data_IF_339141255063
#
_entry.id   IF_339141255063
#
_cell.length_a   1.000
_cell.length_b   1.000
_cell.length_c   1.000
_cell.angle_alpha   90.00
_cell.angle_beta   90.00
_cell.angle_gamma   90.00
#
_symmetry.space_group_name_H-M   'P 1'
#
loop_
_entity.id
_entity.type
_entity.pdbx_description
1 polymer ?
#
# COMPACT_ATOMS: atom_id res chain seq x y z
N UNK A 1 -18.23 -7.77 9.53
CA UNK A 1 -18.23 -6.46 9.33
C UNK A 1 -16.84 -5.69 9.09
N UNK A 2 -17.01 -5.19 7.82
CA UNK A 2 -15.45 -4.62 7.18
C UNK A 2 -15.72 -3.42 7.37
N UNK A 3 -15.18 -2.22 8.64
CA UNK A 3 -15.48 -1.28 8.51
C UNK A 3 -14.26 -0.45 7.50
N UNK A 4 -14.99 -0.11 6.36
CA UNK A 4 -13.95 0.53 6.02
C UNK A 4 -13.42 2.54 6.14
N UNK A 5 -11.95 2.61 6.68
CA UNK A 5 -11.54 3.77 7.46
C UNK A 5 -11.20 4.22 5.62
N UNK A 6 -11.30 5.69 5.42
CA UNK A 6 -10.97 6.61 4.85
C UNK A 6 -9.30 7.04 5.28
N UNK A 7 -8.63 6.47 4.61
CA UNK A 7 -7.18 7.31 4.98
C UNK A 7 -6.95 8.51 4.08
N UNK A 8 -7.07 9.63 4.21
CA UNK A 8 -6.87 11.05 3.37
C UNK A 8 -5.60 11.32 2.97
N UNK A 9 -4.53 10.49 2.27
CA UNK A 9 -3.63 10.65 1.98
C UNK A 9 -3.38 11.87 1.67
N UNK A 10 -3.34 13.16 1.83
CA UNK A 10 -2.41 13.82 1.91
C UNK A 10 -1.24 14.29 3.18
N UNK A 11 -0.14 14.58 3.13
CA UNK A 11 0.50 13.91 4.44
C UNK A 11 0.38 15.79 5.36
N UNK A 12 -0.04 16.47 4.78
CA UNK A 12 -0.68 17.37 5.31
C UNK A 12 -2.22 17.49 6.33
N UNK A 13 -3.15 16.70 5.57
CA UNK A 13 -4.45 16.20 5.84
C UNK A 13 -4.97 15.42 7.05
N UNK A 14 -3.86 14.48 7.73
CA UNK A 14 -3.76 13.76 8.71
C UNK A 14 -3.74 14.32 9.49
N UNK A 15 -2.84 15.43 10.14
CA UNK A 15 -2.80 16.42 11.30
C UNK A 15 -3.55 17.55 11.35
N UNK A 16 -4.43 17.95 10.53
CA UNK A 16 -5.78 18.58 10.15
C UNK A 16 -7.38 17.77 10.97
N UNK A 17 -6.79 16.94 11.08
CA UNK A 17 -8.09 15.75 11.33
C UNK A 17 -7.55 14.96 12.12
N UNK A 18 -8.21 15.53 13.50
CA UNK A 18 -7.50 14.40 14.88
C UNK A 18 -8.65 13.29 15.00
N UNK A 19 -9.92 13.44 14.89
CA UNK A 19 -10.61 12.66 14.59
C UNK A 19 -10.37 11.34 13.97
N UNK A 20 -9.81 11.57 12.59
CA UNK A 20 -9.56 10.30 11.27
C UNK A 20 -8.42 10.27 12.07
N UNK A 21 -7.29 10.97 12.83
CA UNK A 21 -6.03 10.05 13.14
C UNK A 21 -6.37 8.97 14.43
N UNK A 22 -7.49 9.24 15.30
CA UNK A 22 -7.75 8.76 16.18
C UNK A 22 -8.22 7.08 15.68
N UNK A 23 -9.46 7.47 14.75
CA UNK A 23 -10.16 6.41 14.11
C UNK A 23 -9.11 5.51 13.54
N UNK A 24 -8.25 6.05 12.81
CA UNK A 24 -7.39 4.99 12.27
C UNK A 24 -6.35 4.46 13.23
N UNK A 25 -5.80 5.19 14.61
CA UNK A 25 -5.43 4.11 15.25
C UNK A 25 -6.03 3.32 16.31
N UNK A 26 -7.40 3.52 16.22
CA UNK A 26 -8.58 2.87 17.16
C UNK A 26 -8.24 1.76 16.43
N UNK A 27 -8.91 1.19 14.92
CA UNK A 27 -8.86 0.08 13.86
C UNK A 27 -7.52 -0.26 13.94
N UNK A 28 -6.60 -0.09 13.85
CA UNK A 28 -5.31 -0.67 13.96
C UNK A 28 -5.18 -1.48 14.92
N UNK A 29 -5.13 -0.78 16.19
CA UNK A 29 -4.93 -1.62 17.37
C UNK A 29 -5.94 -2.51 17.26
N UNK A 30 -7.15 -2.34 17.21
CA UNK A 30 -8.29 -3.53 17.13
C UNK A 30 -7.72 -4.96 15.86
N UNK A 31 -7.47 -4.56 14.83
CA UNK A 31 -6.82 -5.93 14.06
C UNK A 31 -5.33 -5.92 14.77
N UNK A 32 -4.62 -5.05 15.14
CA UNK A 32 -3.55 -5.56 15.15
C UNK A 32 -3.46 -6.11 17.40
N UNK A 33 -4.59 -5.93 17.81
CA UNK A 33 -4.88 -7.27 19.25
C UNK A 33 -3.75 -7.03 19.90
N UNK A 34 -3.52 -7.89 20.67
CA UNK A 34 -2.03 -8.07 21.52
C UNK A 34 -0.81 -8.48 20.83
N UNK A 35 -1.08 -8.87 18.99
CA UNK A 35 1.01 -8.41 18.36
C UNK A 35 1.23 -7.54 18.51
N UNK A 36 2.60 -7.39 19.14
CA UNK A 36 3.43 -5.99 18.75
C UNK A 36 4.76 -6.28 18.04
N UNK A 37 4.66 -7.72 17.18
CA UNK A 37 6.17 -7.64 16.02
C UNK A 37 5.27 -7.84 14.87
N UNK A 38 5.94 -7.58 13.86
CA UNK A 38 5.35 -7.87 12.11
C UNK A 38 3.89 -7.24 12.27
N UNK A 39 3.93 -5.84 12.79
CA UNK A 39 2.46 -5.59 12.32
C UNK A 39 2.40 -3.67 12.25
N UNK A 40 1.91 -3.42 11.82
CA UNK A 40 2.03 -2.58 11.15
C UNK A 40 0.93 -0.99 12.31
N UNK A 41 1.68 0.07 11.95
CA UNK A 41 1.30 1.21 13.02
C UNK A 41 0.36 1.83 12.08
N UNK A 42 -0.39 2.87 12.64
CA UNK A 42 -1.18 4.03 12.20
C UNK A 42 -0.22 4.92 10.80
N UNK A 43 1.20 5.44 11.49
CA UNK A 43 1.94 5.95 10.71
C UNK A 43 2.80 5.30 9.52
N UNK A 44 3.14 4.01 9.84
CA UNK A 44 3.38 3.15 8.91
C UNK A 44 2.67 2.89 7.92
N UNK A 45 1.11 2.88 8.37
CA UNK A 45 -0.03 2.44 7.06
C UNK A 45 0.20 4.08 6.35
N UNK A 46 0.38 4.99 6.81
CA UNK A 46 0.33 6.12 6.11
C UNK A 46 1.55 6.33 5.12
N UNK A 47 2.62 5.96 5.96
CA UNK A 47 3.89 6.22 4.82
C UNK A 47 3.61 5.28 3.44
N UNK A 48 2.65 4.02 3.77
CA UNK A 48 2.42 3.23 2.69
C UNK A 48 1.50 3.62 1.99
N UNK A 49 0.74 4.48 2.27
CA UNK A 49 -0.07 5.02 1.15
C UNK A 49 0.63 6.20 0.71
N UNK A 50 1.68 6.93 1.06
CA UNK A 50 2.39 7.86 0.26
C UNK A 50 3.20 7.16 -0.46
N UNK A 51 4.10 5.89 -0.15
CA UNK A 51 4.72 5.65 -1.26
C UNK A 51 4.11 4.52 -2.44
N UNK A 52 2.77 4.26 -2.20
CA UNK A 52 1.70 3.86 -3.39
C UNK A 52 1.74 5.44 -3.88
N UNK A 53 1.20 6.11 -3.83
CA UNK A 53 0.96 7.62 -4.71
C UNK A 53 2.07 7.73 -5.35
N UNK A 54 3.36 7.91 -4.54
CA UNK A 54 4.24 8.02 -5.49
C UNK A 54 4.58 6.92 -6.61
N UNK A 55 4.58 5.77 -6.64
CA UNK A 55 4.12 4.78 -7.16
C UNK A 55 3.34 5.36 -8.37
N UNK A 56 1.96 5.43 -8.21
CA UNK A 56 1.24 5.94 -9.38
C UNK A 56 1.72 7.16 -10.37
N UNK A 57 2.75 7.92 -9.24
CA UNK A 57 2.91 9.75 -10.09
C UNK A 57 3.91 9.04 -11.23
N UNK A 58 4.61 8.01 -10.49
CA UNK A 58 6.26 7.42 -11.39
C UNK A 58 5.59 7.05 -12.44
N UNK A 59 4.61 6.05 -12.43
CA UNK A 59 4.15 5.52 -13.77
C UNK A 59 3.66 6.39 -14.34
N UNK A 60 3.40 7.78 -14.53
CA UNK A 60 2.72 9.04 -15.52
C UNK A 60 0.94 8.86 -15.30
N UNK A 61 0.34 7.59 -14.68
CA UNK A 61 -1.34 7.61 -14.41
C UNK A 61 -1.78 8.97 -13.95
N UNK A 62 -2.66 9.75 -14.72
CA UNK A 62 -3.29 10.74 -14.40
C UNK A 62 -4.25 10.52 -13.25
N UNK A 63 -4.54 11.08 -12.22
CA UNK A 63 -4.88 11.82 -10.75
C UNK A 63 -6.51 10.27 -11.24
N UNK A 64 -7.22 11.75 -12.00
CA UNK A 64 -8.26 10.89 -12.82
C UNK A 64 -8.82 9.51 -12.67
N UNK A 65 -7.75 8.69 -13.37
CA UNK A 65 -7.47 7.16 -13.64
C UNK A 65 -7.15 6.21 -12.25
N UNK A 66 -6.51 7.37 -11.31
CA UNK A 66 -5.90 6.13 -10.02
C UNK A 66 -7.09 6.07 -9.11
N UNK A 67 -7.90 6.36 -9.22
CA UNK A 67 -9.33 5.65 -7.97
C UNK A 67 -9.34 4.09 -8.65
N UNK A 68 -9.62 3.61 -7.82
CA UNK A 68 -9.67 1.76 -7.59
C UNK A 68 -8.62 1.15 -7.57
N UNK A 69 -7.14 1.49 -7.69
CA UNK A 69 -6.14 1.12 -7.57
C UNK A 69 -6.01 0.34 -6.35
N UNK A 70 -5.30 -0.68 -5.94
CA UNK A 70 -5.16 -1.25 -4.76
C UNK A 70 -3.28 -2.01 -4.46
N UNK A 71 -3.04 -1.60 -3.67
CA UNK A 71 -1.75 -1.96 -3.38
C UNK A 71 -1.80 -2.61 -1.48
N UNK A 72 -1.34 -3.90 -1.97
CA UNK A 72 -1.06 -4.84 -0.59
C UNK A 72 0.39 -4.83 -0.15
N UNK A 73 0.36 -4.51 1.14
CA UNK A 73 1.88 -4.65 1.66
C UNK A 73 1.54 -5.62 2.47
N UNK A 74 2.82 -6.88 2.30
CA UNK A 74 3.13 -7.72 3.36
C UNK A 74 4.29 -7.43 4.36
N UNK A 75 3.94 -7.29 5.41
CA UNK A 75 5.30 -7.45 6.27
C UNK A 75 7.04 -8.35 6.12
N UNK A 76 7.49 -7.87 5.81
CA UNK A 76 8.81 -8.64 6.25
C UNK A 76 8.91 -9.61 7.59
N UNK A 77 9.49 -10.86 7.04
CA UNK A 77 10.06 -11.78 8.22
C UNK A 77 10.81 -11.37 8.66
N UNK A 78 11.03 -12.58 9.99
CA UNK A 78 11.87 -12.26 11.24
C UNK A 78 13.77 -12.09 10.23
N UNK A 79 14.24 -11.58 10.38
CA UNK A 79 15.66 -11.33 10.01
C UNK A 79 16.63 -12.00 10.77
N UNK A 80 16.29 -12.38 11.73
CA UNK A 80 17.01 -12.94 12.89
C UNK A 80 17.65 -14.30 12.68
N UNK A 81 18.65 -14.69 12.53
CA UNK A 81 19.11 -16.68 11.86
C UNK A 81 18.47 -17.12 13.03
N UNK A 82 18.27 -17.00 14.46
CA UNK A 82 17.56 -17.59 15.53
C UNK A 82 15.74 -17.79 15.23
N UNK A 83 15.50 -17.13 14.23
CA UNK A 83 14.29 -18.22 13.86
C UNK A 83 13.75 -19.21 13.24
N UNK A 84 13.55 -20.50 13.10
CA UNK A 84 13.73 -20.99 12.21
C UNK A 84 12.39 -21.53 11.68
N UNK A 85 11.57 -20.98 12.24
CA UNK A 85 10.17 -21.38 12.08
C UNK A 85 9.26 -20.35 11.28
N UNK A 86 8.14 -20.28 10.43
CA UNK A 86 6.83 -19.22 10.48
C UNK A 86 6.38 -18.32 11.46
N UNK A 87 6.82 -17.04 11.43
CA UNK A 87 6.26 -15.80 12.10
C UNK A 87 5.07 -15.91 11.67
N UNK A 88 3.81 -15.06 13.05
CA UNK A 88 2.61 -14.92 12.42
C UNK A 88 3.03 -12.98 12.37
N UNK A 89 2.92 -12.76 10.62
CA UNK A 89 2.83 -11.24 10.44
C UNK A 89 1.74 -10.68 10.17
N UNK A 90 1.73 -9.31 9.43
CA UNK A 90 -0.15 -9.03 8.98
C UNK A 90 0.57 -8.04 7.26
N UNK A 91 -0.63 -8.12 7.03
CA UNK A 91 -0.82 -8.19 5.31
C UNK A 91 -1.49 -6.53 5.52
N UNK A 92 -1.46 -5.13 4.62
CA UNK A 92 -2.33 -4.32 4.65
C UNK A 92 -2.36 -4.02 3.16
N UNK A 93 -4.15 -4.01 3.41
CA UNK A 93 -4.71 -3.31 1.85
C UNK A 93 -4.93 -2.21 1.66
N UNK A 94 -4.41 -1.28 1.01
CA UNK A 94 -5.00 0.29 0.99
C UNK A 94 -5.51 0.06 -0.71
N UNK A 95 -6.69 1.03 -0.54
CA UNK A 95 -7.28 1.13 -2.17
C UNK A 95 -7.64 2.77 -2.58
N UNK A 96 -7.33 3.05 -3.67
CA UNK A 96 -7.46 4.39 -3.74
C UNK A 96 -8.77 4.80 -3.66
N UNK A 97 -9.34 5.69 -3.05
CA UNK A 97 -10.27 6.30 -3.42
C UNK A 97 -9.88 7.47 -3.85
N UNK A 98 -11.28 8.87 -4.29
CA UNK A 98 -11.03 10.04 -4.97
C UNK A 98 -10.44 11.19 -4.18
N UNK A 99 -10.24 10.87 -2.90
CA UNK A 99 -9.43 12.31 -1.98
C UNK A 99 -8.45 11.85 -1.44
N UNK A 100 -8.29 10.24 -1.74
CA UNK A 100 -6.98 9.38 -0.99
C UNK A 100 -6.79 8.35 -1.09
N UNK A 101 -5.94 7.53 -0.25
CA UNK A 101 -6.39 6.08 0.06
C UNK A 101 -7.08 5.89 0.90
N UNK A 102 -7.72 4.25 1.56
CA UNK A 102 -8.01 3.82 2.49
C UNK A 102 -7.48 2.85 2.33
N UNK A 103 -7.90 1.91 3.96
CA UNK A 103 -7.55 1.03 4.65
C UNK A 103 -9.00 -0.04 4.31
N UNK A 104 -8.21 -0.53 3.70
CA UNK A 104 -9.45 -1.78 2.90
C UNK A 104 -9.55 -3.58 4.39
N UNK A 105 -8.49 -3.39 4.32
CA UNK A 105 -8.22 -4.68 5.42
C UNK A 105 -6.75 -4.75 5.86
N UNK A 106 -6.82 -5.63 7.23
CA UNK A 106 -5.42 -5.54 7.80
C UNK A 106 -5.82 -7.17 8.27
N UNK A 107 -4.63 -7.98 7.08
CA UNK A 107 -5.04 -9.60 7.28
C UNK A 107 -3.87 -10.30 8.15
N UNK A 108 -4.36 -11.37 8.32
CA UNK A 108 -2.81 -12.36 9.21
C UNK A 108 -2.41 -13.15 8.20
N UNK A 109 -0.95 -13.15 8.11
CA UNK A 109 -0.23 -13.65 7.14
C UNK A 109 0.72 -14.41 7.85
N UNK A 110 1.33 -15.33 7.51
CA UNK A 110 2.67 -16.03 7.63
C UNK A 110 3.49 -15.75 6.98
N UNK A 111 4.68 -15.08 7.76
CA UNK A 111 6.03 -14.71 7.16
C UNK A 111 6.81 -15.31 7.39
N UNK A 112 7.79 -15.89 6.32
CA UNK A 112 8.88 -16.62 6.72
C UNK A 112 10.43 -15.77 6.66
N UNK A 113 11.37 -17.05 7.58
CA UNK A 113 12.78 -16.37 7.97
C UNK A 113 13.22 -15.38 6.52
N UNK A 114 13.86 -14.54 6.73
CA UNK A 114 14.56 -13.31 5.68
C UNK A 114 13.86 -13.45 4.47
N UNK A 115 12.57 -13.54 5.00
CA UNK A 115 11.23 -13.08 3.69
C UNK A 115 11.51 -11.63 3.67
N UNK A 116 12.01 -11.00 2.48
CA UNK A 116 11.93 -9.59 2.28
C UNK A 116 10.26 -8.96 2.25
N UNK A 117 9.95 -7.83 2.10
CA UNK A 117 8.74 -6.97 2.41
C UNK A 117 8.08 -7.27 1.07
N UNK A 118 7.37 -7.78 0.70
CA UNK A 118 6.53 -7.77 -0.60
C UNK A 118 5.47 -6.71 -0.78
N UNK A 119 5.14 -6.29 -1.89
CA UNK A 119 4.17 -5.11 -2.18
C UNK A 119 3.62 -5.84 -3.54
N UNK A 120 2.34 -5.95 -3.65
CA UNK A 120 1.54 -6.22 -4.99
C UNK A 120 0.53 -5.58 -5.11
N UNK A 121 -0.07 -4.87 -6.17
CA UNK A 121 -0.61 -4.11 -7.18
C UNK A 121 -1.71 -4.42 -7.87
N UNK A 122 -2.68 -4.41 -6.94
CA UNK A 122 -3.81 -4.55 -8.28
C UNK A 122 -4.78 -3.29 -9.24
N UNK A 123 -4.61 -3.48 -10.10
CA UNK A 123 -4.89 -2.39 -11.59
C UNK A 123 -6.24 -2.60 -12.36
N UNK A 124 -7.19 -1.98 -12.86
CA UNK A 124 -8.59 -2.14 -13.61
C UNK A 124 -7.50 -2.54 -15.17
N UNK A 125 -8.14 -3.58 -15.69
CA UNK A 125 -7.62 -3.48 -17.36
C UNK A 125 -7.84 -1.70 -17.84
N UNK A 126 -8.43 -0.93 -17.59
CA UNK A 126 -8.36 0.17 -18.26
C UNK A 126 -7.30 1.33 -17.60
N UNK A 127 -7.06 1.00 -16.16
CA UNK A 127 -5.83 1.45 -15.78
C UNK A 127 -3.92 0.65 -16.80
N UNK A 128 -4.52 -0.38 -16.63
CA UNK A 128 -3.45 -1.27 -17.32
C UNK A 128 -3.16 -0.56 -18.37
N UNK A 129 -3.99 -0.68 -19.33
CA UNK A 129 -3.36 -0.31 -20.50
C UNK A 129 -3.26 1.72 -21.17
N UNK A 130 -3.34 2.35 -20.05
CA UNK A 130 -3.35 3.52 -19.82
C UNK A 130 -1.93 3.61 -19.47
N UNK A 131 -1.65 2.80 -18.16
CA UNK A 131 -0.13 3.12 -17.92
C UNK A 131 0.61 1.77 -18.86
N UNK A 132 0.51 0.99 -19.56
CA UNK A 132 1.32 0.40 -20.86
C UNK A 132 1.24 1.40 -21.95
N UNK A 133 0.07 2.30 -22.11
CA UNK A 133 0.49 3.44 -23.33
C UNK A 133 1.53 4.15 -23.08
N UNK A 134 1.19 5.18 -21.73
CA UNK A 134 2.43 6.08 -21.34
C UNK A 134 3.88 5.31 -21.24
N UNK A 135 3.67 4.07 -20.92
CA UNK A 135 5.40 3.80 -20.84
C UNK A 135 5.78 3.42 -21.73
N UNK A 136 4.95 3.39 -23.25
CA UNK A 136 5.56 3.36 -24.68
C UNK A 136 5.44 4.36 -25.00
N UNK A 137 4.90 5.83 -24.95
CA UNK A 137 4.96 7.09 -25.19
C UNK A 137 6.77 7.77 -25.02
N UNK A 138 7.25 7.13 -23.77
CA UNK A 138 8.95 7.55 -22.79
C UNK A 138 9.80 7.04 -23.80
N UNK A 139 8.87 5.58 -24.65
CA UNK A 139 10.13 5.07 -25.68
C UNK A 139 10.54 5.49 -27.10
N UNK A 140 11.38 5.95 -27.02
CA UNK A 140 12.31 6.35 -28.26
C UNK A 140 12.54 4.73 -29.14
N UNK A 141 12.44 4.89 -30.85
CA UNK A 141 12.73 3.44 -31.26
C UNK A 141 14.03 3.62 -31.33
N UNK A 142 15.51 3.15 -31.28
CA UNK A 142 16.64 2.45 -31.99
C UNK A 142 16.40 2.53 -33.20
N UNK A 143 16.21 3.16 -34.37
CA UNK A 143 16.41 3.06 -35.55
C UNK A 143 18.08 2.69 -35.89
N UNK A 144 18.17 1.04 -36.08
CA UNK A 144 19.32 0.99 -36.81
C UNK A 144 19.64 1.98 -37.92
N UNK A 145 20.78 2.62 -38.16
CA UNK A 145 21.14 3.65 -39.04
C UNK A 145 21.31 2.67 -40.34
N UNK A 146 20.59 2.83 -41.72
CA UNK A 146 20.80 1.64 -42.63
C UNK A 146 22.22 1.10 -42.92
#
# INVERSE_FOLDING_TARGET
>A
MTKTITVLAKADLLNKNAKASNELTDAVSEANGRAFKFVYNAQEIVELALRAERRLERSGLPQADRVGFEATFSHEGPGAKAYKFTATGRSVTLRRATKGWVLVSIDEISVYPAQSERVSYRATPKQIEEMRRRAVLDLTPICAAA
#
